data_IF_851071512330
#
_entry.id   IF_851071512330
#
_cell.length_a   1.000
_cell.length_b   1.000
_cell.length_c   1.000
_cell.angle_alpha   90.00
_cell.angle_beta   90.00
_cell.angle_gamma   90.00
#
_symmetry.space_group_name_H-M   'P 1'
#
loop_
_entity.id
_entity.type
_entity.pdbx_description
1 polymer ?
#
# COMPACT_ATOMS: atom_id res chain seq x y z
N UNK A 1 2.85 -5.18 14.71
CA UNK A 1 3.08 -3.31 14.10
C UNK A 1 3.88 -3.55 12.71
N UNK A 2 3.09 -3.46 11.60
CA UNK A 2 3.86 -3.78 10.26
C UNK A 2 3.93 -1.70 10.04
N UNK A 3 6.06 -1.97 9.03
CA UNK A 3 6.12 -0.84 8.63
C UNK A 3 6.16 -1.13 7.37
N UNK A 4 5.50 0.24 6.43
CA UNK A 4 5.83 0.02 4.62
C UNK A 4 6.60 1.51 5.23
N UNK A 5 7.98 1.56 3.67
CA UNK A 5 8.64 2.32 3.60
C UNK A 5 8.54 2.85 2.63
N UNK A 6 8.23 3.94 1.60
CA UNK A 6 7.71 4.79 0.43
C UNK A 6 8.40 5.84 -0.02
N UNK A 7 9.40 6.32 -0.21
CA UNK A 7 10.20 7.55 -0.84
C UNK A 7 10.18 8.31 1.04
N UNK A 8 9.09 9.36 1.05
CA UNK A 8 9.73 10.13 2.30
C UNK A 8 8.44 9.36 3.63
N UNK A 9 7.71 8.67 2.93
CA UNK A 9 6.70 8.08 3.84
C UNK A 9 6.56 6.98 4.99
N UNK A 10 6.63 6.74 5.96
CA UNK A 10 7.00 5.34 6.86
C UNK A 10 5.14 5.18 7.36
N UNK A 11 4.47 4.30 7.22
CA UNK A 11 3.31 3.71 7.67
C UNK A 11 2.96 2.75 8.78
N UNK A 12 2.76 2.99 9.77
CA UNK A 12 2.54 1.81 10.76
C UNK A 12 1.47 1.51 10.69
N UNK A 13 0.96 0.61 10.58
CA UNK A 13 -0.14 -0.63 10.50
C UNK A 13 -0.33 -1.49 11.86
N UNK A 14 -1.43 -1.43 12.28
CA UNK A 14 -2.09 -2.58 13.67
C UNK A 14 -2.28 -3.84 12.57
N UNK A 15 -1.91 -5.44 12.74
CA UNK A 15 -1.85 -6.08 12.08
C UNK A 15 -3.55 -6.11 11.25
N UNK A 16 -4.84 -5.82 11.88
CA UNK A 16 -5.73 -6.04 11.54
C UNK A 16 -5.89 -4.89 10.35
N UNK A 17 -5.67 -3.45 10.46
CA UNK A 17 -5.66 -2.81 10.02
C UNK A 17 -4.48 -3.08 8.73
N UNK A 18 -3.44 -3.62 8.38
CA UNK A 18 -2.85 -3.86 7.79
C UNK A 18 -3.29 -4.82 6.68
N UNK A 19 -3.84 -6.37 7.49
CA UNK A 19 -4.67 -7.08 6.55
C UNK A 19 -5.79 -6.41 5.79
N UNK A 20 -7.08 -5.65 6.44
CA UNK A 20 -8.06 -4.49 5.52
C UNK A 20 -7.10 -3.62 4.41
N UNK A 21 -6.32 -3.05 4.79
CA UNK A 21 -5.77 -2.50 3.93
C UNK A 21 -4.93 -3.02 2.76
N UNK A 22 -4.04 -4.13 2.36
CA UNK A 22 -4.69 -4.96 1.73
C UNK A 22 -5.20 -5.30 0.26
N UNK A 23 -6.05 -5.57 1.23
CA UNK A 23 -7.27 -5.89 0.20
C UNK A 23 -8.06 -4.85 -0.40
N UNK A 24 -8.12 -3.11 -0.16
CA UNK A 24 -8.30 -2.24 -0.62
C UNK A 24 -7.20 -2.46 -1.92
N UNK A 25 -6.45 -2.37 -1.48
CA UNK A 25 -4.67 -1.59 -2.42
C UNK A 25 -5.17 -3.20 -3.65
N UNK A 26 -5.31 -4.46 -3.51
CA UNK A 26 -5.34 -5.43 -4.21
C UNK A 26 -6.43 -5.50 -4.99
N UNK A 27 -7.56 -4.77 -4.81
CA UNK A 27 -8.95 -4.63 -5.56
C UNK A 27 -8.91 -3.39 -6.79
N UNK A 28 -7.80 -2.59 -6.79
CA UNK A 28 -7.94 -1.38 -7.05
C UNK A 28 -6.88 -1.98 -8.47
N UNK A 29 -7.65 -1.39 -9.60
CA UNK A 29 -6.57 -1.22 -10.82
C UNK A 29 -6.41 0.27 -11.07
N UNK A 30 -5.20 -0.03 -11.52
CA UNK A 30 -4.45 1.62 -11.67
C UNK A 30 -5.54 2.01 -12.88
N UNK A 31 -5.61 1.59 -13.94
CA UNK A 31 -6.34 2.21 -15.37
C UNK A 31 -8.12 2.45 -14.63
N UNK A 32 -8.83 1.50 -13.85
CA UNK A 32 -9.73 1.40 -13.80
C UNK A 32 -10.37 2.78 -12.41
N UNK A 33 -9.03 3.29 -11.90
CA UNK A 33 -8.91 3.82 -10.59
C UNK A 33 -8.36 5.51 -10.59
N UNK A 34 -7.64 5.67 -11.72
CA UNK A 34 -6.82 6.47 -11.63
C UNK A 34 -7.74 8.13 -11.93
N UNK A 35 -7.35 8.75 -11.69
CA UNK A 35 -7.87 10.48 -12.08
C UNK A 35 -7.01 11.43 -12.53
N UNK A 36 -7.38 12.08 -13.54
CA UNK A 36 -6.39 13.16 -13.87
C UNK A 36 -6.34 14.12 -12.72
N UNK A 37 -4.57 14.57 -12.69
CA UNK A 37 -4.66 15.81 -11.78
C UNK A 37 -3.97 17.33 -12.62
N UNK A 38 -4.33 18.13 -11.91
CA UNK A 38 -4.20 19.37 -12.70
C UNK A 38 -2.88 19.73 -13.46
N UNK A 39 -1.64 18.81 -13.18
CA UNK A 39 -0.61 18.49 -13.82
C UNK A 39 -0.71 17.69 -14.84
N UNK A 40 -1.50 16.98 -15.63
CA UNK A 40 -2.16 15.91 -16.74
C UNK A 40 -1.58 15.04 -16.27
N UNK A 41 -0.50 14.83 -15.28
CA UNK A 41 -0.64 13.06 -14.88
C UNK A 41 -2.22 12.63 -14.23
N UNK A 42 -2.06 11.10 -14.36
CA UNK A 42 -3.23 9.88 -13.99
C UNK A 42 -2.32 9.59 -12.45
N UNK A 43 -3.17 9.82 -11.48
CA UNK A 43 -2.91 9.08 -10.21
C UNK A 43 -4.15 8.59 -9.97
N UNK A 44 -3.57 7.21 -8.74
CA UNK A 44 -4.64 6.85 -7.90
C UNK A 44 -4.59 7.25 -6.43
N UNK A 45 -6.09 7.72 -5.56
CA UNK A 45 -5.89 8.06 -4.42
C UNK A 45 -6.35 6.77 -3.80
N UNK A 46 -5.44 6.76 -2.76
CA UNK A 46 -5.37 6.05 -1.46
C UNK A 46 -5.79 6.74 -0.56
N UNK A 47 -6.86 7.01 0.10
CA UNK A 47 -8.13 7.42 1.50
C UNK A 47 -6.75 6.51 2.63
N UNK A 48 -6.11 7.49 3.77
CA UNK A 48 -5.33 6.95 4.84
C UNK A 48 -6.47 6.96 5.92
N UNK A 49 -6.09 7.01 6.92
CA UNK A 49 -7.10 6.72 7.94
C UNK A 49 -7.43 7.94 8.88
N UNK A 50 -6.15 9.12 8.40
CA UNK A 50 -6.70 10.24 8.51
C UNK A 50 -7.11 10.77 7.68
N UNK A 51 -8.64 11.64 7.69
CA UNK A 51 -8.68 12.19 6.53
C UNK A 51 -8.88 13.41 5.76
N UNK A 52 -7.61 14.08 6.81
CA UNK A 52 -6.90 14.87 5.64
C UNK A 52 -5.54 14.68 4.92
N UNK A 53 -5.72 13.34 4.61
CA UNK A 53 -4.00 12.90 4.25
C UNK A 53 -4.42 11.62 3.41
N UNK A 54 -4.72 12.21 2.19
CA UNK A 54 -4.28 11.02 1.41
C UNK A 54 -3.51 10.96 0.50
N UNK A 55 -2.59 9.34 0.00
CA UNK A 55 -1.82 9.37 -0.97
C UNK A 55 -2.50 8.83 -1.85
N UNK A 56 -1.41 10.25 -3.00
CA UNK A 56 -1.85 10.24 -4.64
C UNK A 56 -0.43 9.06 -5.16
N UNK A 57 -0.64 8.15 -6.29
CA UNK A 57 0.28 7.26 -6.80
C UNK A 57 0.41 7.79 -8.03
N UNK A 58 1.27 7.80 -8.91
CA UNK A 58 1.30 7.21 -10.00
C UNK A 58 1.20 5.95 -10.99
N UNK A 59 1.71 5.45 -11.71
CA UNK A 59 1.07 3.79 -11.91
C UNK A 59 2.34 3.21 -11.48
N UNK A 60 3.81 3.71 -11.74
CA UNK A 60 4.82 3.17 -11.54
C UNK A 60 5.01 2.97 -10.06
N UNK A 61 5.13 4.31 -9.09
CA UNK A 61 4.89 4.22 -7.80
C UNK A 61 3.56 3.22 -7.11
N UNK A 62 2.42 3.33 -7.61
CA UNK A 62 1.19 2.10 -7.06
C UNK A 62 1.98 0.58 -7.41
N UNK A 63 2.67 0.44 -8.36
CA UNK A 63 2.67 -1.01 -8.97
C UNK A 63 4.06 -1.42 -7.61
N UNK A 64 5.35 -0.59 -7.60
CA UNK A 64 5.87 -0.24 -6.19
C UNK A 64 5.64 -0.48 -5.15
N UNK A 65 4.81 0.19 -5.14
CA UNK A 65 3.78 0.19 -3.56
C UNK A 65 3.03 -1.51 -3.03
N UNK A 66 2.45 -2.00 -4.51
CA UNK A 66 1.78 -3.10 -4.46
C UNK A 66 3.27 -4.48 -3.70
N UNK A 67 3.87 -4.16 -4.45
CA UNK A 67 5.29 -5.06 -3.95
C UNK A 67 5.91 -5.11 -2.83
N UNK A 68 5.95 -4.13 -2.27
CA UNK A 68 6.26 -3.45 -1.08
C UNK A 68 5.33 -4.23 -0.12
N UNK A 69 3.92 -4.34 -0.24
CA UNK A 69 2.80 -4.61 0.11
C UNK A 69 2.95 -6.45 0.44
N UNK A 70 2.75 -6.91 -1.09
CA UNK A 70 3.39 -8.53 -0.94
C UNK A 70 4.56 -9.10 -0.13
N UNK A 71 5.73 -8.18 -0.57
CA UNK A 71 7.47 -9.03 0.02
C UNK A 71 7.22 -8.53 1.38
N UNK A 72 6.18 -7.74 2.17
CA UNK A 72 6.38 -7.35 3.78
C UNK A 72 5.11 -8.66 4.15
N UNK A 73 4.10 -9.53 3.18
CA UNK A 73 3.71 -10.48 3.78
C UNK A 73 4.30 -12.33 3.29
N UNK A 74 5.27 -12.15 2.49
CA UNK A 74 5.94 -13.19 2.33
C UNK A 74 6.98 -13.20 3.53
N UNK A 75 7.36 -12.03 4.11
CA UNK A 75 8.32 -12.33 5.01
C UNK A 75 7.76 -12.40 6.56
N UNK A 76 6.14 -12.29 6.54
CA UNK A 76 5.53 -12.67 7.73
C UNK A 76 5.01 -13.88 7.36
N UNK A 77 5.17 -14.29 6.11
CA UNK A 77 5.14 -15.95 6.80
C UNK A 77 6.15 -17.03 6.81
N UNK A 78 7.25 -16.65 6.29
CA UNK A 78 8.23 -17.04 6.50
C UNK A 78 8.94 -16.69 8.24
N UNK A 79 8.70 -15.47 8.68
CA UNK A 79 8.69 -15.67 9.86
C UNK A 79 7.79 -16.11 11.00
N UNK A 80 6.88 -16.36 10.54
CA UNK A 80 5.66 -17.45 11.23
C UNK A 80 5.81 -18.98 11.17
N UNK A 81 6.83 -19.09 9.86
CA UNK A 81 7.37 -20.68 9.83
C UNK A 81 8.82 -21.03 10.34
N UNK A 82 9.72 -19.94 10.75
CA UNK A 82 10.61 -19.94 11.25
C UNK A 82 10.45 -20.33 12.54
N UNK A 83 9.31 -19.57 13.48
CA UNK A 83 9.24 -19.66 14.95
C UNK A 83 8.59 -20.77 15.29
N UNK A 84 8.34 -21.94 14.07
CA UNK A 84 7.48 -22.77 14.67
C UNK A 84 8.27 -24.13 14.30
N UNK A 85 9.68 -24.29 13.76
CA UNK A 85 10.79 -25.04 13.97
C UNK A 85 11.43 -25.33 14.89
#
# INVERSE_FOLDING_TARGET
MYYIWHNNLVLNFSSLAFDSFQEVVNSLDFHGSCLPFPDGEERVVLHTPNDDISFAFDEEEFDSFKNAIDEAIYMKEVYVLMRRG
#
